data_IF_311831063006
#
_entry.id   IF_311831063006
#
_cell.length_a   1.000
_cell.length_b   1.000
_cell.length_c   1.000
_cell.angle_alpha   90.00
_cell.angle_beta   90.00
_cell.angle_gamma   90.00
#
_symmetry.space_group_name_H-M   'P 1'
#
loop_
_entity.id
_entity.type
_entity.pdbx_description
1 polymer ?
#
# COMPACT_ATOMS: atom_id res chain seq x y z
N UNK A 1 58.05 7.58 -30.28
CA UNK A 1 57.17 7.75 -29.19
C UNK A 1 55.16 7.20 -29.49
N UNK A 2 55.63 5.92 -28.27
CA UNK A 2 54.60 5.47 -29.15
C UNK A 2 53.09 5.62 -28.10
N UNK A 3 52.05 6.51 -28.78
CA UNK A 3 50.73 6.57 -28.40
C UNK A 3 49.83 5.51 -27.77
N UNK A 4 49.97 4.89 -26.63
CA UNK A 4 49.09 4.00 -25.90
C UNK A 4 47.54 4.56 -26.31
N UNK A 5 47.45 3.72 -26.80
CA UNK A 5 45.45 3.70 -27.05
C UNK A 5 44.53 2.94 -25.91
N UNK A 6 44.40 3.69 -25.14
CA UNK A 6 43.68 3.12 -23.98
C UNK A 6 42.28 2.87 -24.40
N UNK A 7 41.49 1.64 -24.61
CA UNK A 7 40.04 1.42 -24.88
C UNK A 7 39.27 1.83 -23.30
N UNK A 8 38.26 3.04 -23.40
CA UNK A 8 36.93 2.95 -22.97
C UNK A 8 35.99 1.99 -22.37
N UNK A 9 36.30 1.40 -21.85
CA UNK A 9 34.96 0.75 -21.36
C UNK A 9 33.76 1.35 -20.97
N UNK A 10 33.19 1.61 -21.90
CA UNK A 10 31.84 2.05 -21.99
C UNK A 10 30.59 1.47 -21.07
N UNK A 11 30.57 1.31 -19.59
CA UNK A 11 29.91 0.29 -19.12
C UNK A 11 28.38 1.27 -19.32
N UNK A 12 27.69 0.71 -20.27
CA UNK A 12 26.10 0.71 -20.45
C UNK A 12 25.60 0.75 -18.92
N UNK A 13 25.41 0.74 -18.26
CA UNK A 13 24.64 1.06 -16.72
C UNK A 13 23.13 1.02 -17.52
N UNK A 14 22.29 -0.09 -16.87
CA UNK A 14 20.78 -0.12 -17.25
C UNK A 14 20.10 0.73 -16.64
N UNK A 15 19.87 1.84 -17.22
CA UNK A 15 19.26 3.17 -17.05
C UNK A 15 17.98 2.31 -16.72
N UNK A 16 17.43 2.32 -15.71
CA UNK A 16 15.96 1.81 -15.46
C UNK A 16 15.49 3.11 -15.43
N UNK A 17 14.03 3.17 -16.69
CA UNK A 17 13.17 4.36 -16.53
C UNK A 17 12.97 5.09 -15.01
N UNK A 18 13.06 6.27 -14.92
CA UNK A 18 12.26 6.85 -14.06
C UNK A 18 10.99 6.93 -14.26
N UNK A 19 10.27 6.61 -12.75
CA UNK A 19 8.47 5.74 -12.96
C UNK A 19 8.91 7.19 -12.93
N UNK A 20 7.69 7.62 -14.39
CA UNK A 20 7.07 9.00 -13.90
C UNK A 20 6.00 9.01 -12.93
N UNK A 21 5.63 9.37 -12.23
CA UNK A 21 4.43 9.59 -11.25
C UNK A 21 3.62 9.61 -11.92
N UNK A 22 2.40 8.88 -11.97
CA UNK A 22 1.06 9.18 -12.63
C UNK A 22 0.72 10.27 -11.92
N UNK A 23 -0.73 11.37 -12.18
CA UNK A 23 -1.05 11.99 -11.04
C UNK A 23 -1.56 11.45 -9.94
N UNK A 24 -1.70 12.61 -8.73
CA UNK A 24 -2.32 12.03 -7.41
C UNK A 24 -4.06 11.29 -8.50
N UNK A 25 -3.97 9.89 -9.06
CA UNK A 25 -4.89 9.11 -9.47
C UNK A 25 -6.05 8.83 -7.88
N UNK A 26 -6.40 9.97 -7.61
CA UNK A 26 -7.20 9.69 -6.36
C UNK A 26 -8.32 8.63 -6.41
N UNK A 27 -8.24 7.66 -5.53
CA UNK A 27 -9.10 6.72 -5.88
C UNK A 27 -10.48 7.43 -4.59
N UNK A 28 -11.09 8.48 -5.11
CA UNK A 28 -12.02 9.24 -3.92
C UNK A 28 -13.04 8.05 -3.92
N UNK A 29 -13.93 7.61 -2.85
CA UNK A 29 -14.80 6.71 -2.96
C UNK A 29 -15.92 7.86 -3.65
N UNK A 30 -16.07 6.13 -4.79
CA UNK A 30 -17.20 6.50 -5.76
C UNK A 30 -16.62 6.85 -6.99
N UNK A 31 -14.98 7.20 -6.93
CA UNK A 31 -14.29 7.64 -8.50
C UNK A 31 -14.10 6.37 -9.18
N UNK A 32 -14.03 6.76 -10.55
CA UNK A 32 -13.69 5.77 -11.58
C UNK A 32 -12.99 4.55 -11.16
N UNK A 33 -11.56 5.52 -10.52
CA UNK A 33 -10.44 4.28 -10.00
C UNK A 33 -10.78 3.61 -8.53
N UNK A 34 -11.62 4.12 -7.63
CA UNK A 34 -12.09 3.26 -7.03
C UNK A 34 -13.22 2.16 -7.66
N UNK A 35 -14.16 2.28 -8.10
CA UNK A 35 -14.88 1.91 -8.92
C UNK A 35 -14.32 0.58 -9.62
N UNK A 36 -13.04 0.65 -9.98
CA UNK A 36 -12.30 -0.42 -10.42
C UNK A 36 -11.64 -1.03 -9.98
N UNK A 37 -11.16 -1.13 -8.42
CA UNK A 37 -11.14 -1.83 -7.55
C UNK A 37 -12.04 -2.47 -6.90
N UNK A 38 -12.99 -1.90 -6.56
CA UNK A 38 -14.51 -2.86 -6.74
C UNK A 38 -14.91 -4.23 -7.32
N UNK A 39 -15.17 -3.36 -9.00
CA UNK A 39 -15.47 -4.52 -9.65
C UNK A 39 -14.57 -5.24 -10.05
N UNK A 40 -13.22 -5.12 -10.09
CA UNK A 40 -12.46 -5.91 -10.16
C UNK A 40 -12.08 -7.30 -8.63
N UNK A 41 -12.82 -6.95 -7.51
CA UNK A 41 -12.60 -7.83 -6.56
C UNK A 41 -14.19 -8.63 -6.79
N UNK A 42 -15.20 -8.11 -7.48
CA UNK A 42 -16.30 -8.89 -7.59
C UNK A 42 -15.79 -9.61 -8.77
N UNK A 43 -15.15 -9.51 -10.06
CA UNK A 43 -14.70 -10.34 -11.32
C UNK A 43 -14.10 -11.50 -10.66
N UNK A 44 -12.87 -10.97 -10.02
CA UNK A 44 -11.68 -12.23 -9.40
C UNK A 44 -12.47 -13.09 -8.50
N UNK A 45 -13.65 -12.79 -7.36
CA UNK A 45 -13.46 -13.53 -6.71
C UNK A 45 -15.23 -14.67 -6.59
N UNK A 46 -15.51 -14.48 -7.63
CA UNK A 46 -16.81 -15.54 -7.75
C UNK A 46 -17.60 -14.53 -7.46
N UNK A 47 -17.91 -13.44 -6.94
CA UNK A 47 -19.07 -12.78 -6.13
C UNK A 47 -20.51 -12.87 -6.65
N UNK A 48 -20.59 -13.93 -7.42
CA UNK A 48 -22.23 -13.70 -8.25
C UNK A 48 -23.07 -13.47 -7.29
N UNK A 49 -23.90 -13.06 -7.26
CA UNK A 49 -25.15 -13.25 -6.60
C UNK A 49 -25.40 -12.11 -5.19
N UNK A 50 -23.40 -12.12 -5.16
CA UNK A 50 -23.67 -10.78 -3.94
C UNK A 50 -23.95 -9.24 -3.93
N UNK A 51 -24.65 -8.82 -3.19
CA UNK A 51 -24.96 -7.68 -2.93
C UNK A 51 -23.90 -6.26 -3.66
N UNK A 52 -23.99 -5.31 -4.31
CA UNK A 52 -23.15 -4.80 -4.72
C UNK A 52 -22.41 -3.88 -3.29
N UNK A 53 -21.42 -3.71 -3.36
CA UNK A 53 -20.55 -3.05 -2.56
C UNK A 53 -21.22 -1.03 -1.91
N UNK A 54 -21.43 -0.74 -2.85
CA UNK A 54 -21.74 0.44 -2.23
C UNK A 54 -22.92 0.61 -1.83
N UNK A 55 -23.92 -0.05 -2.09
CA UNK A 55 -25.52 0.02 -1.22
C UNK A 55 -25.59 -0.92 -0.02
N UNK A 56 -24.73 -1.43 0.06
CA UNK A 56 -24.35 -2.42 1.03
C UNK A 56 -23.87 -1.60 2.38
N UNK A 57 -22.69 -1.26 2.03
CA UNK A 57 -21.76 -0.36 2.62
C UNK A 57 -22.64 0.90 3.38
N UNK A 58 -23.04 1.38 2.64
CA UNK A 58 -24.39 2.95 2.40
C UNK A 58 -25.09 2.37 3.23
N UNK A 59 -25.78 1.48 3.19
CA UNK A 59 -26.99 0.83 4.10
C UNK A 59 -26.19 0.86 5.41
N UNK A 60 -25.36 -0.55 5.50
CA UNK A 60 -24.87 -0.47 6.65
C UNK A 60 -24.78 0.63 7.84
N UNK A 61 -23.78 1.79 6.88
CA UNK A 61 -23.67 3.10 7.54
C UNK A 61 -24.60 3.85 8.00
N UNK A 62 -25.54 3.39 7.69
CA UNK A 62 -27.21 4.23 7.64
C UNK A 62 -27.65 3.75 9.15
N UNK A 63 -27.82 2.38 9.06
CA UNK A 63 -27.62 1.54 10.21
C UNK A 63 -27.40 2.31 11.69
N UNK A 64 -25.99 2.71 11.30
CA UNK A 64 -25.19 2.93 12.56
C UNK A 64 -24.64 4.33 12.66
N UNK A 65 -24.84 4.97 11.94
CA UNK A 65 -24.61 6.63 11.87
C UNK A 65 -26.41 7.60 11.89
N UNK A 66 -27.43 6.47 11.64
CA UNK A 66 -28.56 7.25 11.74
C UNK A 66 -28.87 8.34 10.57
N UNK A 67 -27.61 8.24 9.83
CA UNK A 67 -27.71 9.45 8.46
C UNK A 67 -26.93 8.56 7.36
N UNK A 68 -27.17 9.61 5.99
CA UNK A 68 -26.59 8.66 4.50
C UNK A 68 -24.85 8.84 4.17
N UNK A 69 -24.45 7.95 3.88
CA UNK A 69 -23.01 8.29 4.19
C UNK A 69 -22.58 9.12 2.84
N UNK A 70 -23.11 9.64 1.66
CA UNK A 70 -23.25 10.27 0.54
C UNK A 70 -23.69 11.90 1.70
N UNK A 71 -24.61 11.73 2.25
CA UNK A 71 -24.59 13.05 3.01
C UNK A 71 -23.67 13.64 3.50
N UNK A 72 -22.92 12.67 4.59
CA UNK A 72 -22.15 12.91 5.26
C UNK A 72 -20.78 13.59 5.10
N UNK A 73 -20.63 12.70 3.38
CA UNK A 73 -19.17 13.13 3.14
C UNK A 73 -19.96 14.48 2.13
N UNK A 74 -20.46 14.98 2.04
CA UNK A 74 -21.08 16.16 1.30
C UNK A 74 -21.28 17.11 2.84
N UNK A 75 -21.57 16.82 3.62
CA UNK A 75 -21.78 18.02 4.70
C UNK A 75 -20.18 17.87 5.42
N UNK A 76 -19.22 16.98 5.65
CA UNK A 76 -18.24 17.06 5.67
C UNK A 76 -16.91 18.18 4.88
N UNK A 77 -17.52 17.91 3.63
CA UNK A 77 -16.75 18.66 2.72
C UNK A 77 -17.07 20.47 2.12
N UNK A 78 -18.45 20.15 2.99
CA UNK A 78 -19.19 21.71 3.25
C UNK A 78 -18.27 21.95 4.16
N UNK A 79 -18.41 21.75 5.24
CA UNK A 79 -17.67 22.14 6.33
C UNK A 79 -16.34 22.80 6.63
N UNK A 80 -15.31 21.39 5.62
CA UNK A 80 -13.80 22.03 5.75
C UNK A 80 -13.82 23.28 4.51
N UNK A 81 -14.62 23.07 3.57
CA UNK A 81 -14.32 24.42 2.75
C UNK A 81 -14.49 25.44 3.03
N UNK A 82 -15.28 25.65 4.27
CA UNK A 82 -15.64 26.95 4.74
C UNK A 82 -14.48 27.50 6.48
N UNK A 83 -13.53 26.63 6.34
CA UNK A 83 -13.17 26.79 7.52
C UNK A 83 -11.63 27.51 7.21
N UNK A 84 -11.01 28.00 8.36
CA UNK A 84 -10.21 29.05 8.81
C UNK A 84 -8.80 28.22 8.30
N UNK A 85 -7.72 28.22 8.07
CA UNK A 85 -6.47 27.68 7.79
C UNK A 85 -6.25 27.12 8.97
N UNK A 86 -6.21 27.80 9.87
CA UNK A 86 -6.37 27.59 11.71
C UNK A 86 -6.63 26.04 11.92
N UNK A 87 -7.71 26.11 11.74
CA UNK A 87 -8.91 25.51 12.45
C UNK A 87 -9.34 23.75 10.88
N UNK A 88 -8.53 24.39 9.73
CA UNK A 88 -8.06 22.43 9.36
C UNK A 88 -7.18 21.52 9.76
N UNK A 89 -6.54 21.51 10.46
CA UNK A 89 -5.74 20.56 11.02
C UNK A 89 -6.35 19.70 11.72
N UNK A 90 -7.11 20.31 12.56
CA UNK A 90 -7.94 20.06 13.93
C UNK A 90 -9.25 19.07 13.06
N UNK A 91 -9.72 19.58 12.19
CA UNK A 91 -10.70 19.22 11.35
C UNK A 91 -10.61 17.91 10.28
N UNK A 92 -9.22 17.64 9.94
CA UNK A 92 -8.36 16.95 9.18
C UNK A 92 -8.57 15.23 10.43
N UNK A 93 -8.01 16.18 11.29
CA UNK A 93 -7.49 14.66 12.26
C UNK A 93 -9.27 14.44 12.61
N UNK A 94 -9.97 14.90 12.72
CA UNK A 94 -11.65 14.71 13.23
C UNK A 94 -12.25 13.70 12.30
N UNK A 95 -11.69 14.22 11.48
CA UNK A 95 -12.72 13.35 9.91
C UNK A 95 -11.42 12.23 9.78
N UNK A 96 -10.01 11.85 10.20
CA UNK A 96 -9.56 10.45 10.31
C UNK A 96 -10.64 9.53 11.15
N UNK A 97 -10.41 9.96 12.46
CA UNK A 97 -11.63 9.47 13.18
C UNK A 97 -12.60 9.42 12.86
N UNK A 98 -13.06 9.89 12.35
CA UNK A 98 -14.29 9.60 11.65
C UNK A 98 -15.15 8.22 10.70
N UNK A 99 -13.55 8.19 9.94
CA UNK A 99 -13.94 7.41 9.02
C UNK A 99 -12.85 6.23 9.16
N UNK A 100 -12.09 5.92 10.48
CA UNK A 100 -11.36 5.19 11.21
C UNK A 100 -12.69 4.31 11.92
N UNK A 101 -13.39 4.96 12.63
CA UNK A 101 -14.48 4.32 13.56
C UNK A 101 -15.57 3.83 12.57
N UNK A 102 -15.93 4.29 11.64
CA UNK A 102 -16.42 3.59 10.34
C UNK A 102 -15.86 2.47 9.90
N UNK A 103 -15.46 2.16 9.56
CA UNK A 103 -14.18 1.26 8.58
C UNK A 103 -15.06 -0.05 9.38
N UNK A 104 -14.35 0.53 10.65
CA UNK A 104 -14.28 -0.63 11.99
C UNK A 104 -15.59 -1.21 12.50
N UNK A 105 -16.49 -0.36 12.33
CA UNK A 105 -18.16 -0.79 12.71
C UNK A 105 -18.86 -1.07 11.66
N UNK A 106 -17.87 -1.22 10.70
CA UNK A 106 -18.77 -1.58 9.35
C UNK A 106 -18.53 -2.44 9.28
N UNK A 107 -17.30 -2.89 9.15
CA UNK A 107 -16.41 -4.62 8.62
C UNK A 107 -15.88 -4.99 10.09
N UNK A 108 -16.60 -5.36 11.12
CA UNK A 108 -15.64 -5.63 12.39
C UNK A 108 -14.64 -6.83 12.13
N UNK A 109 -14.68 -7.68 11.32
CA UNK A 109 -13.97 -9.08 11.41
C UNK A 109 -12.95 -9.24 10.91
N UNK A 110 -11.56 -9.28 11.14
CA UNK A 110 -9.88 -8.87 10.65
C UNK A 110 -9.95 -10.27 10.05
N UNK A 111 -8.94 -10.46 8.88
CA UNK A 111 -9.37 -11.56 8.06
C UNK A 111 -7.72 -11.80 7.46
N UNK A 112 -6.84 -11.87 7.49
CA UNK A 112 -5.48 -12.22 6.74
C UNK A 112 -5.61 -12.95 5.36
N UNK A 113 -6.97 -13.79 5.21
CA UNK A 113 -6.92 -14.86 4.19
C UNK A 113 -7.05 -14.02 3.12
N UNK A 114 -8.43 -13.44 3.35
CA UNK A 114 -9.17 -13.04 2.40
C UNK A 114 -9.77 -11.35 2.67
N UNK A 115 -9.56 -10.42 3.89
CA UNK A 115 -9.84 -9.55 4.38
C UNK A 115 -9.66 -8.23 3.47
N UNK A 116 -8.66 -8.31 2.47
CA UNK A 116 -7.95 -7.79 1.04
C UNK A 116 -9.11 -7.14 0.59
N UNK A 117 -10.36 -8.34 0.05
CA UNK A 117 -11.30 -7.66 -1.13
C UNK A 117 -12.49 -7.17 -0.51
N UNK A 118 -13.16 -6.48 -1.38
CA UNK A 118 -14.29 -5.66 -1.53
C UNK A 118 -15.48 -6.86 -1.42
N UNK A 119 -15.39 -7.68 -2.24
CA UNK A 119 -16.44 -8.67 -2.21
C UNK A 119 -16.77 -9.66 -1.31
N UNK A 120 -15.39 -9.94 -0.12
CA UNK A 120 -15.53 -10.58 1.12
C UNK A 120 -15.91 -9.24 2.07
N UNK A 121 -15.87 -8.37 1.84
CA UNK A 121 -15.89 -7.29 3.01
C UNK A 121 -17.89 -7.75 2.93
N UNK A 122 -18.32 -7.76 1.62
CA UNK A 122 -19.88 -7.77 1.62
C UNK A 122 -20.31 -9.05 2.11
N UNK A 123 -19.39 -10.50 1.95
CA UNK A 123 -19.63 -11.75 2.24
C UNK A 123 -19.68 -12.23 3.45
N UNK A 124 -18.65 -11.69 3.99
CA UNK A 124 -18.09 -12.19 5.33
C UNK A 124 -18.19 -10.66 6.78
N UNK A 125 -18.40 -9.65 5.85
CA UNK A 125 -18.08 -8.48 6.74
C UNK A 125 -16.48 -8.45 7.44
N UNK A 126 -15.29 -9.33 6.22
CA UNK A 126 -14.25 -9.00 6.70
C UNK A 126 -13.21 -7.98 5.95
N UNK A 127 -12.40 -7.78 6.42
CA UNK A 127 -11.15 -6.40 6.25
C UNK A 127 -9.63 -7.42 6.81
N UNK A 128 -9.00 -6.56 5.68
CA UNK A 128 -7.71 -6.60 6.28
C UNK A 128 -7.07 -5.09 5.94
N UNK A 129 -5.25 -5.18 6.13
CA UNK A 129 -4.91 -3.80 6.15
C UNK A 129 -5.22 -2.85 4.95
N UNK A 130 -4.74 -3.30 3.83
CA UNK A 130 -4.61 -3.02 2.27
C UNK A 130 -6.37 -2.51 2.34
N UNK A 131 -7.17 -3.02 2.40
CA UNK A 131 -8.49 -2.80 2.13
C UNK A 131 -9.11 -1.55 3.15
N UNK A 132 -8.91 -1.79 4.60
CA UNK A 132 -9.35 -0.69 5.30
C UNK A 132 -8.55 0.59 4.84
N UNK A 133 -7.28 0.57 4.50
CA UNK A 133 -6.73 1.90 4.63
C UNK A 133 -6.76 2.62 3.04
N UNK A 134 -7.30 1.39 2.30
CA UNK A 134 -7.84 2.00 0.83
C UNK A 134 -8.87 2.50 0.83
N UNK A 135 -9.85 2.08 1.87
CA UNK A 135 -11.35 2.45 2.20
C UNK A 135 -11.47 4.02 2.76
N UNK A 136 -10.52 4.00 4.27
CA UNK A 136 -10.82 5.33 5.10
C UNK A 136 -9.76 6.57 3.85
N UNK A 137 -8.42 5.87 3.26
CA UNK A 137 -8.22 7.03 2.49
C UNK A 137 -8.99 7.52 1.51
N UNK A 138 -9.88 6.52 0.77
CA UNK A 138 -10.85 6.82 -0.31
C UNK A 138 -11.89 7.67 0.23
N UNK A 139 -12.70 7.45 1.33
CA UNK A 139 -13.60 8.15 2.52
C UNK A 139 -12.94 9.75 2.82
N UNK A 140 -11.35 9.96 3.13
CA UNK A 140 -10.98 11.56 3.08
C UNK A 140 -10.81 12.04 2.41
N UNK A 141 -10.40 11.30 1.15
CA UNK A 141 -10.26 11.59 -0.30
C UNK A 141 -11.53 12.25 -0.67
N UNK A 142 -13.09 11.56 -0.51
CA UNK A 142 -14.24 12.08 -0.70
C UNK A 142 -14.63 13.84 -0.23
N UNK A 143 -13.74 14.03 0.85
CA UNK A 143 -14.41 14.71 1.75
C UNK A 143 -13.57 16.01 0.90
N UNK A 144 -12.64 16.02 0.37
CA UNK A 144 -11.39 16.85 -0.30
C UNK A 144 -10.10 17.04 0.49
N UNK A 145 -9.61 15.64 1.31
CA UNK A 145 -8.30 15.45 1.89
C UNK A 145 -7.53 14.80 1.40
N UNK A 146 -5.90 15.28 1.72
CA UNK A 146 -4.96 14.58 1.22
C UNK A 146 -4.44 13.60 1.85
N UNK A 147 -5.40 12.40 1.60
CA UNK A 147 -4.78 11.06 2.12
C UNK A 147 -4.78 9.86 0.57
N UNK A 148 -4.04 8.84 1.39
CA UNK A 148 -3.46 7.85 0.80
C UNK A 148 -2.92 6.85 1.09
N UNK A 149 -2.09 5.56 0.79
CA UNK A 149 -1.42 4.28 1.25
C UNK A 149 -0.47 4.40 1.40
N UNK A 150 0.21 3.95 2.58
CA UNK A 150 1.26 3.40 3.38
C UNK A 150 2.06 2.09 3.01
N UNK A 151 3.43 1.63 2.63
CA UNK A 151 3.16 0.02 3.34
C UNK A 151 4.44 0.89 4.55
N UNK A 152 4.13 -0.64 5.55
CA UNK A 152 4.60 -0.26 7.09
C UNK A 152 5.59 -1.59 6.28
N UNK A 153 6.97 -1.38 6.94
CA UNK A 153 8.09 -2.21 7.38
C UNK A 153 8.45 -2.50 8.47
N UNK A 154 8.35 -1.30 9.35
CA UNK A 154 8.94 -1.69 11.06
C UNK A 154 7.23 -1.12 11.73
N UNK A 155 6.42 -2.26 12.36
CA UNK A 155 5.17 -1.28 13.17
C UNK A 155 5.54 -0.93 14.49
N UNK A 156 4.65 -0.41 15.13
CA UNK A 156 4.50 0.63 16.20
C UNK A 156 5.62 0.11 17.82
N UNK A 157 5.78 -1.47 17.54
CA UNK A 157 6.32 -2.13 18.75
C UNK A 157 7.65 -2.34 18.14
N UNK A 158 7.86 -2.03 16.96
CA UNK A 158 9.72 -2.20 15.82
C UNK A 158 9.61 -3.35 15.77
N UNK A 159 8.43 -4.31 15.38
CA UNK A 159 8.52 -5.50 14.81
C UNK A 159 9.42 -5.19 13.21
N UNK A 160 9.99 -5.52 12.36
CA UNK A 160 10.09 -5.47 11.04
C UNK A 160 9.11 -7.08 10.33
N UNK A 161 8.89 -6.47 8.65
CA UNK A 161 8.13 -6.90 8.48
C UNK A 161 8.62 -6.92 6.62
N UNK A 162 8.50 -7.88 6.13
CA UNK A 162 8.69 -7.78 4.13
C UNK A 162 7.64 -6.63 3.67
N UNK A 163 7.51 -5.59 4.25
CA UNK A 163 6.31 -4.83 3.60
C UNK A 163 4.73 -5.13 4.01
N UNK A 164 4.68 -6.40 4.90
CA UNK A 164 3.44 -7.17 5.30
C UNK A 164 2.13 -6.34 5.57
N UNK A 165 2.19 -5.08 5.96
CA UNK A 165 1.28 -4.20 6.24
C UNK A 165 0.94 -2.65 5.57
N UNK A 166 -0.44 -1.93 5.93
CA UNK A 166 -0.58 -0.76 5.08
C UNK A 166 -1.69 0.33 5.59
N UNK A 167 -1.12 1.23 6.24
CA UNK A 167 -1.83 1.88 6.73
C UNK A 167 -2.18 3.06 5.75
N UNK A 168 -3.21 4.26 6.23
CA UNK A 168 -4.24 4.96 5.59
C UNK A 168 -2.24 6.72 6.03
N UNK A 169 -1.82 7.26 4.77
CA UNK A 169 -1.64 8.49 5.26
C UNK A 169 -2.17 9.39 5.32
N UNK A 170 -2.33 10.72 6.16
CA UNK A 170 -3.08 11.79 5.87
C UNK A 170 -2.39 13.03 5.77
N UNK A 171 -2.36 13.81 4.90
CA UNK A 171 -1.37 15.34 4.85
C UNK A 171 -2.36 16.19 5.56
N UNK A 172 -2.13 16.53 6.82
CA UNK A 172 -2.79 17.64 7.35
C UNK A 172 -2.22 19.39 6.91
N UNK A 173 -3.20 19.85 6.89
CA UNK A 173 -3.00 21.51 5.88
C UNK A 173 -2.09 22.69 7.08
N UNK A 174 -1.59 22.06 8.45
CA UNK A 174 -0.20 22.56 8.90
C UNK A 174 0.96 21.81 8.26
N UNK A 175 1.18 21.17 7.42
CA UNK A 175 2.20 20.87 6.80
C UNK A 175 3.08 19.45 7.21
N UNK A 176 2.03 18.29 8.64
CA UNK A 176 2.53 17.34 9.33
C UNK A 176 1.74 16.51 8.18
N UNK A 177 1.96 15.07 8.65
CA UNK A 177 1.70 13.76 8.27
C UNK A 177 0.73 13.46 9.46
N UNK A 178 -0.06 12.20 9.28
CA UNK A 178 -0.64 11.56 10.32
C UNK A 178 -0.89 10.16 9.54
N UNK A 179 -0.99 9.00 10.67
CA UNK A 179 -1.11 7.34 10.21
C UNK A 179 -2.82 7.11 11.20
N UNK A 180 -3.58 6.72 10.07
CA UNK A 180 -4.83 6.29 10.32
C UNK A 180 -4.77 4.58 10.18
N UNK A 181 -5.13 3.76 11.08
CA UNK A 181 -4.98 2.73 11.15
C UNK A 181 -5.83 1.67 11.65
N UNK A 182 -7.34 1.14 11.28
CA UNK A 182 -7.80 -0.12 11.53
C UNK A 182 -7.48 -0.95 12.39
N UNK A 183 -7.07 -1.42 11.93
CA UNK A 183 -6.07 -2.96 12.90
C UNK A 183 -5.74 -2.51 14.19
N UNK A 184 -4.97 -0.80 14.46
CA UNK A 184 -4.83 -1.03 15.79
C UNK A 184 -5.94 -0.33 16.78
N UNK A 185 -5.71 -0.55 17.86
CA UNK A 185 -6.61 -0.11 19.08
C UNK A 185 -7.27 1.36 19.00
N UNK A 186 -6.49 2.16 19.22
CA UNK A 186 -6.48 3.84 18.95
C UNK A 186 -5.97 4.08 17.53
N UNK A 187 -6.80 4.76 16.94
CA UNK A 187 -6.81 5.35 15.33
C UNK A 187 -5.38 5.98 14.77
N UNK A 188 -4.31 6.43 15.92
CA UNK A 188 -3.35 6.88 15.21
C UNK A 188 -1.89 6.40 15.20
N UNK A 189 -1.82 5.18 15.15
CA UNK A 189 -0.40 4.28 15.40
C UNK A 189 0.81 5.28 15.11
N UNK A 190 1.95 4.97 15.83
CA UNK A 190 3.15 5.47 15.52
C UNK A 190 4.03 4.34 14.96
N UNK A 191 3.92 4.08 13.82
CA UNK A 191 4.34 3.07 12.89
C UNK A 191 5.70 3.53 12.51
N UNK A 192 6.90 2.89 13.29
CA UNK A 192 8.34 3.41 13.31
C UNK A 192 8.62 3.36 11.81
N UNK A 193 8.75 2.46 10.45
CA UNK A 193 8.93 2.12 9.45
C UNK A 193 7.59 2.00 8.22
N UNK A 194 7.68 3.06 7.18
CA UNK A 194 7.16 3.37 6.14
C UNK A 194 7.91 2.87 4.70
N UNK A 195 7.45 2.57 3.91
CA UNK A 195 8.02 2.43 2.41
C UNK A 195 6.53 3.31 1.90
N UNK A 196 7.13 4.15 0.39
CA UNK A 196 6.46 5.09 0.02
C UNK A 196 7.40 5.68 -1.13
N UNK A 197 6.57 7.06 -1.62
CA UNK A 197 7.09 7.46 -2.72
C UNK A 197 7.77 8.84 -2.20
N UNK A 198 9.00 9.34 -2.57
CA UNK A 198 9.78 9.80 -2.41
C UNK A 198 9.51 11.05 -3.73
N UNK A 199 9.15 12.45 -4.04
CA UNK A 199 8.94 13.26 -4.78
C UNK A 199 10.51 13.68 -5.29
N UNK A 200 11.15 13.67 -4.23
CA UNK A 200 12.43 14.51 -4.86
C UNK A 200 13.82 14.32 -5.59
N UNK A 201 12.84 11.95 -5.72
CA UNK A 201 14.02 11.74 -6.59
C UNK A 201 13.06 10.59 -7.54
N UNK A 202 11.77 11.05 -7.29
CA UNK A 202 11.39 10.18 -8.67
C UNK A 202 11.27 8.63 -7.90
N UNK A 203 10.87 8.60 -6.86
CA UNK A 203 11.26 6.55 -7.03
C UNK A 203 10.98 6.37 -5.42
N UNK A 204 10.43 5.22 -5.04
CA UNK A 204 10.21 4.45 -3.64
C UNK A 204 11.65 4.76 -2.85
N UNK A 205 11.24 4.44 -1.45
CA UNK A 205 12.13 4.92 -0.22
C UNK A 205 11.64 4.16 1.18
N UNK A 206 12.41 3.58 1.79
CA UNK A 206 12.22 3.11 2.95
C UNK A 206 12.32 4.14 3.88
N UNK A 207 11.62 5.13 5.19
CA UNK A 207 11.99 5.76 5.80
C UNK A 207 11.26 5.43 7.20
N UNK A 208 11.72 6.56 8.17
CA UNK A 208 11.19 5.81 9.45
C UNK A 208 10.64 7.29 9.98
N UNK A 209 9.19 7.59 10.18
CA UNK A 209 9.04 8.66 10.45
C UNK A 209 9.25 9.69 11.73
N UNK A 210 9.10 11.04 11.82
CA UNK A 210 9.62 11.72 13.04
C UNK A 210 8.31 12.49 13.45
N UNK A 211 7.87 11.97 14.76
CA UNK A 211 6.86 12.11 15.14
C UNK A 211 6.90 13.21 16.14
N UNK A 212 6.00 13.69 16.50
CA UNK A 212 5.65 14.81 17.67
C UNK A 212 5.14 14.36 18.95
N UNK A 213 4.68 14.63 19.80
CA UNK A 213 4.18 14.52 21.05
C UNK A 213 2.39 14.11 20.64
N UNK A 214 1.94 14.51 19.74
CA UNK A 214 0.22 14.29 19.25
C UNK A 214 0.19 13.30 18.21
N UNK A 215 1.62 12.33 17.46
CA UNK A 215 1.33 11.41 16.62
C UNK A 215 1.32 11.99 15.43
N UNK A 216 1.30 13.04 14.98
CA UNK A 216 2.26 14.13 13.62
C UNK A 216 3.03 13.77 13.67
N UNK A 217 3.39 13.22 12.24
CA UNK A 217 5.08 13.48 11.73
C UNK A 217 5.01 14.72 10.82
N UNK A 218 6.68 15.12 11.30
CA UNK A 218 7.03 16.33 11.33
C UNK A 218 8.31 16.40 10.04
N UNK A 219 8.71 15.35 9.62
CA UNK A 219 9.96 14.79 9.05
C UNK A 219 9.92 13.43 9.04
N UNK A 220 10.72 12.99 8.17
CA UNK A 220 11.13 12.01 7.50
C UNK A 220 12.26 11.50 7.79
N UNK A 221 12.93 10.34 8.30
CA UNK A 221 14.74 10.06 7.84
C UNK A 221 14.49 8.73 6.74
N UNK A 222 15.16 9.33 5.75
CA UNK A 222 15.27 7.85 4.60
C UNK A 222 16.84 7.02 5.22
N UNK A 223 15.82 6.16 5.17
CA UNK A 223 16.77 4.42 5.18
C UNK A 223 17.96 4.46 4.42
N UNK A 224 18.77 4.10 4.84
CA UNK A 224 20.24 4.06 3.51
C UNK A 224 21.42 4.80 3.82
N UNK A 225 20.97 6.53 4.16
CA UNK A 225 21.71 7.54 4.09
C UNK A 225 21.57 8.20 5.50
N UNK A 226 20.24 8.07 5.84
CA UNK A 226 20.22 8.98 7.09
C UNK A 226 19.98 10.44 6.78
N UNK A 227 19.44 10.78 5.78
CA UNK A 227 18.85 12.05 5.38
C UNK A 227 17.38 12.70 6.01
N UNK A 228 17.16 13.87 6.21
CA UNK A 228 16.16 14.05 6.58
C UNK A 228 15.17 14.96 5.37
N UNK A 229 13.98 14.25 5.35
CA UNK A 229 13.25 14.60 3.88
C UNK A 229 11.98 15.48 4.73
N UNK A 230 11.93 16.45 4.49
CA UNK A 230 10.58 17.30 4.75
C UNK A 230 8.74 16.78 4.25
N UNK A 231 8.25 16.74 4.95
CA UNK A 231 6.70 16.31 4.69
C UNK A 231 6.48 16.45 3.00
N UNK A 232 6.52 17.57 2.82
CA UNK A 232 6.15 18.26 1.87
C UNK A 232 6.67 17.49 0.24
N UNK A 233 8.07 16.44 0.36
CA UNK A 233 8.45 15.68 -0.69
C UNK A 233 7.95 14.12 -0.39
N UNK A 234 7.64 13.77 0.43
CA UNK A 234 7.22 11.99 0.72
C UNK A 234 5.54 12.21 0.55
N UNK A 235 5.18 11.51 -0.35
CA UNK A 235 3.57 11.34 -0.92
C UNK A 235 3.08 9.72 -0.69
N UNK A 236 1.86 9.52 -0.63
CA UNK A 236 1.43 8.40 -1.18
C UNK A 236 1.87 7.21 -1.47
N UNK A 237 1.73 6.57 -1.65
CA UNK A 237 1.51 5.31 -2.84
C UNK A 237 0.94 5.68 -4.17
N UNK A 238 0.76 5.34 -5.38
CA UNK A 238 0.24 5.60 -6.24
C UNK A 238 -1.09 4.84 -6.70
N UNK A 239 -2.07 4.56 -7.18
CA UNK A 239 -2.59 3.88 -8.01
C UNK A 239 -2.48 2.59 -8.41
N UNK A 240 -1.33 2.72 -9.25
CA UNK A 240 -1.18 1.41 -9.95
C UNK A 240 0.32 0.45 -9.07
N UNK A 241 0.55 1.25 -7.88
CA UNK A 241 1.12 0.10 -6.87
C UNK A 241 -0.04 -0.36 -5.80
N UNK A 242 -1.31 0.27 -5.78
CA UNK A 242 -2.32 0.02 -4.45
C UNK A 242 -2.61 -1.10 -5.61
N UNK A 243 -2.67 -1.18 -6.76
CA UNK A 243 -3.35 -2.19 -7.89
C UNK A 243 -2.17 -3.25 -7.48
N UNK A 244 -0.99 -3.27 -7.71
CA UNK A 244 -0.73 -4.78 -7.97
C UNK A 244 -0.24 -4.69 -6.63
N UNK A 245 -0.46 -3.99 -4.97
CA UNK A 245 -0.53 -4.93 -3.70
C UNK A 245 -2.20 -5.69 -3.49
N UNK A 246 -3.44 -5.56 -4.02
CA UNK A 246 -4.48 -6.50 -4.32
C UNK A 246 -4.14 -7.33 -5.35
N UNK A 247 -3.65 -6.92 -6.52
CA UNK A 247 -2.91 -8.51 -7.22
C UNK A 247 -1.71 -9.52 -6.35
N UNK A 248 -0.94 -8.85 -5.51
CA UNK A 248 0.11 -9.35 -4.87
C UNK A 248 -0.86 -10.04 -3.50
N UNK A 249 -1.60 -9.74 -2.94
CA UNK A 249 -2.72 -10.50 -2.16
C UNK A 249 -3.48 -11.68 -2.22
N UNK A 250 -3.47 -11.25 -3.71
CA UNK A 250 -4.83 -12.75 -4.45
C UNK A 250 -3.48 -13.48 -4.85
N UNK A 251 -2.19 -13.30 -4.80
CA UNK A 251 -1.36 -14.31 -5.25
C UNK A 251 -0.76 -14.91 -3.79
N UNK A 252 -0.33 -14.17 -2.50
CA UNK A 252 0.10 -14.86 -1.51
C UNK A 252 -0.99 -15.45 -0.98
N UNK A 253 -1.70 -15.20 -0.87
CA UNK A 253 -3.33 -16.09 -0.21
C UNK A 253 -3.97 -17.11 -1.03
N UNK A 254 -3.49 -17.30 -2.21
CA UNK A 254 -4.31 -18.23 -3.48
C UNK A 254 -4.09 -19.77 -2.35
N UNK A 255 -5.34 -20.07 -2.63
CA UNK A 255 -5.78 -21.47 -2.20
C UNK A 255 -5.13 -22.58 -2.77
N UNK A 256 -4.21 -23.38 -1.73
CA UNK A 256 -3.04 -24.51 -1.78
C UNK A 256 -1.68 -23.49 -2.78
N UNK A 257 -1.95 -22.66 -2.61
CA UNK A 257 -0.57 -21.42 -3.46
C UNK A 257 0.37 -21.85 -2.80
N UNK A 258 1.31 -20.41 -2.54
CA UNK A 258 2.28 -19.91 -2.42
C UNK A 258 2.36 -20.04 -0.62
N UNK A 259 1.36 -19.32 -0.09
CA UNK A 259 1.18 -20.08 1.71
C UNK A 259 1.30 -21.16 2.14
N UNK A 260 1.60 -22.02 3.14
CA UNK A 260 1.13 -23.16 3.58
C UNK A 260 1.24 -23.79 2.63
N UNK A 261 0.75 -25.27 2.86
CA UNK A 261 1.09 -26.54 2.05
C UNK A 261 0.41 -26.06 0.92
N UNK A 262 1.29 -26.29 -0.60
CA UNK A 262 1.20 -26.12 -1.94
C UNK A 262 0.59 -27.19 -2.88
N UNK A 263 -0.05 -26.84 -3.83
CA UNK A 263 -0.34 -27.54 -5.04
C UNK A 263 0.02 -27.28 -6.14
N UNK A 264 0.57 -28.25 -7.23
CA UNK A 264 0.74 -27.55 -8.60
C UNK A 264 -0.29 -26.43 -9.15
N UNK A 265 -1.33 -26.50 -9.03
CA UNK A 265 -2.38 -25.57 -9.80
C UNK A 265 -2.50 -24.40 -8.60
N UNK A 266 -2.36 -24.40 -7.32
CA UNK A 266 -2.55 -23.39 -6.31
C UNK A 266 -1.39 -22.54 -6.66
N UNK A 267 0.31 -23.14 -6.84
CA UNK A 267 1.31 -22.58 -7.06
C UNK A 267 1.05 -21.56 -8.15
N UNK A 268 0.43 -22.50 -9.41
CA UNK A 268 0.24 -21.58 -10.63
C UNK A 268 -0.66 -20.36 -10.61
N UNK A 269 -1.92 -20.35 -9.35
CA UNK A 269 -2.79 -19.35 -9.39
C UNK A 269 -1.94 -18.78 -8.56
N UNK A 270 -0.48 -18.70 -7.87
CA UNK A 270 -0.23 -17.60 -7.21
C UNK A 270 0.68 -16.69 -8.35
N UNK A 271 1.20 -17.46 -8.67
CA UNK A 271 2.12 -17.05 -9.99
C UNK A 271 1.74 -16.17 -10.99
N UNK A 272 0.44 -16.53 -11.53
CA UNK A 272 -0.54 -16.01 -12.34
C UNK A 272 -0.65 -14.10 -12.06
N UNK A 273 -1.26 -14.88 -10.68
CA UNK A 273 -1.74 -12.76 -9.58
C UNK A 273 -0.22 -12.59 -9.65
N UNK A 274 0.87 -12.97 -9.27
CA UNK A 274 2.56 -11.84 -8.71
C UNK A 274 2.70 -11.14 -10.09
N UNK A 275 2.52 -12.16 -11.05
CA UNK A 275 2.86 -11.46 -11.93
C UNK A 275 2.39 -10.29 -13.20
N UNK A 276 0.96 -10.57 -12.51
CA UNK A 276 0.11 -9.21 -12.85
C UNK A 276 0.40 -8.28 -11.57
N UNK A 277 0.98 -8.62 -10.79
CA UNK A 277 1.05 -7.35 -9.98
C UNK A 277 2.79 -6.59 -10.23
N UNK A 278 3.72 -7.31 -10.60
CA UNK A 278 4.70 -6.86 -11.11
C UNK A 278 4.63 -6.47 -12.52
N UNK A 279 3.45 -6.68 -13.30
CA UNK A 279 3.26 -6.03 -14.80
C UNK A 279 2.62 -4.74 -14.38
N UNK A 280 1.96 -4.31 -13.62
CA UNK A 280 1.62 -2.68 -12.86
C UNK A 280 2.03 -1.94 -12.18
N UNK A 281 2.98 -2.39 -11.58
CA UNK A 281 3.73 -1.64 -10.72
C UNK A 281 5.65 -3.15 -10.79
N UNK A 282 6.54 -2.51 -11.50
CA UNK A 282 7.50 -3.83 -11.49
C UNK A 282 8.16 -3.18 -10.38
N UNK A 283 8.10 -1.80 -9.98
CA UNK A 283 9.11 -1.17 -8.78
C UNK A 283 8.53 -1.95 -7.51
N UNK A 284 7.33 -2.51 -7.19
CA UNK A 284 7.03 -3.54 -5.95
C UNK A 284 8.03 -4.40 -6.12
N UNK A 285 9.02 -3.98 -4.60
CA UNK A 285 10.10 -4.95 -4.65
C UNK A 285 9.57 -5.92 -3.79
N UNK A 286 8.67 -5.97 -2.93
CA UNK A 286 8.00 -7.33 -2.43
C UNK A 286 6.89 -8.09 -3.39
N UNK A 287 6.63 -7.71 -4.45
CA UNK A 287 5.46 -8.24 -5.51
C UNK A 287 6.29 -9.47 -6.44
N UNK A 288 7.78 -8.88 -6.56
CA UNK A 288 8.99 -9.24 -7.39
C UNK A 288 9.59 -10.29 -6.53
N UNK A 289 10.09 -10.16 -5.26
CA UNK A 289 10.44 -11.30 -4.83
C UNK A 289 9.63 -12.51 -4.46
N UNK A 290 8.55 -12.01 -3.73
CA UNK A 290 7.40 -13.03 -3.63
C UNK A 290 7.31 -14.40 -4.98
N UNK A 291 6.61 -13.57 -6.06
CA UNK A 291 7.05 -14.26 -7.68
C UNK A 291 8.55 -15.10 -7.69
N UNK A 292 9.69 -14.63 -7.32
CA UNK A 292 10.63 -15.75 -7.11
C UNK A 292 10.78 -16.67 -6.76
N UNK A 293 10.13 -16.45 -5.14
CA UNK A 293 9.56 -17.55 -4.05
C UNK A 293 8.63 -18.58 -5.04
N UNK A 294 7.40 -18.29 -5.43
CA UNK A 294 6.74 -19.30 -6.25
C UNK A 294 7.41 -20.05 -7.07
N UNK A 295 8.42 -19.01 -8.37
CA UNK A 295 8.64 -20.05 -9.15
C UNK A 295 9.91 -21.26 -8.60
N UNK A 296 10.47 -20.89 -7.29
CA UNK A 296 11.00 -21.51 -6.92
C UNK A 296 10.55 -22.79 -6.60
N UNK A 297 9.19 -22.48 -5.27
CA UNK A 297 8.72 -23.50 -4.87
C UNK A 297 7.60 -24.68 -6.73
N UNK A 298 7.93 -23.80 -8.00
CA UNK A 298 7.39 -24.86 -8.86
C UNK A 298 8.59 -25.46 -9.47
N UNK A 299 9.92 -25.22 -9.19
CA UNK A 299 11.10 -25.99 -9.75
C UNK A 299 11.42 -25.02 -10.95
N UNK A 300 11.19 -23.75 -11.32
CA UNK A 300 11.54 -22.93 -12.47
C UNK A 300 13.25 -22.33 -11.61
N UNK A 301 13.71 -22.90 -11.33
CA UNK A 301 15.02 -22.77 -10.47
C UNK A 301 15.60 -21.15 -11.17
N UNK A 302 15.71 -21.25 -12.59
CA UNK A 302 15.97 -20.05 -12.87
C UNK A 302 15.33 -18.65 -13.21
N UNK A 303 14.33 -18.75 -13.25
CA UNK A 303 13.57 -18.03 -13.28
C UNK A 303 13.54 -17.43 -11.78
N UNK A 304 13.31 -18.22 -11.01
CA UNK A 304 13.31 -17.71 -9.55
C UNK A 304 14.75 -17.32 -8.89
N UNK A 305 15.74 -17.23 -9.55
CA UNK A 305 17.17 -16.88 -8.95
C UNK A 305 17.17 -15.47 -9.88
N UNK A 306 16.32 -14.91 -10.79
CA UNK A 306 16.17 -13.52 -12.16
C UNK A 306 15.15 -12.90 -11.02
N UNK A 307 14.11 -13.45 -10.59
CA UNK A 307 13.02 -12.70 -9.47
C UNK A 307 13.91 -12.09 -8.18
N UNK A 308 14.44 -12.74 -7.55
CA UNK A 308 15.27 -12.79 -6.73
C UNK A 308 16.33 -11.84 -6.36
N UNK A 309 17.05 -12.05 -7.34
CA UNK A 309 17.94 -10.94 -7.63
C UNK A 309 17.57 -9.77 -7.96
N UNK A 310 16.18 -9.38 -9.07
CA UNK A 310 15.89 -8.27 -9.36
C UNK A 310 15.15 -7.51 -7.87
N UNK A 311 14.21 -8.46 -7.15
CA UNK A 311 13.66 -7.85 -5.83
C UNK A 311 14.76 -7.39 -4.67
N UNK A 312 15.94 -8.33 -4.57
CA UNK A 312 16.72 -7.65 -3.62
C UNK A 312 17.25 -6.23 -4.47
N UNK A 313 17.19 -6.15 -5.70
CA UNK A 313 17.91 -4.89 -6.35
C UNK A 313 17.38 -3.98 -5.79
N UNK A 314 15.97 -3.99 -5.60
CA UNK A 314 14.87 -2.88 -5.55
C UNK A 314 14.70 -2.68 -4.29
N UNK A 315 15.18 -3.79 -3.30
CA UNK A 315 15.03 -3.48 -1.66
C UNK A 315 16.43 -2.76 -1.58
N UNK A 316 17.28 -2.91 -1.96
CA UNK A 316 18.94 -1.98 -1.89
C UNK A 316 19.05 -1.02 -2.57
N UNK A 317 17.82 -0.67 -3.37
CA UNK A 317 17.92 0.51 -3.94
C UNK A 317 17.19 1.69 -2.99
N UNK A 318 16.08 0.91 -2.70
CA UNK A 318 15.13 2.02 -1.58
C UNK A 318 15.57 2.15 -0.39
N UNK A 319 17.11 1.55 0.07
CA UNK A 319 17.50 1.99 1.65
C UNK A 319 17.40 1.03 2.15
N UNK A 320 16.79 -0.41 2.15
CA UNK A 320 16.98 -1.16 2.73
C UNK A 320 16.41 -2.24 2.29
N UNK A 321 16.89 -3.87 3.28
CA UNK A 321 16.94 -4.91 2.43
C UNK A 321 16.22 -6.03 3.39
N UNK A 322 15.09 -6.45 3.87
CA UNK A 322 14.37 -6.97 4.58
C UNK A 322 15.31 -8.52 4.66
N UNK A 323 15.02 -9.56 6.05
CA UNK A 323 16.31 -10.48 6.25
C UNK A 323 15.74 -11.80 5.16
N UNK A 324 14.16 -11.99 4.83
CA UNK A 324 13.89 -12.62 4.09
C UNK A 324 14.65 -12.87 2.22
N UNK A 325 14.16 -11.42 1.89
CA UNK A 325 15.08 -11.21 0.36
C UNK A 325 16.64 -11.04 0.59
N UNK A 326 17.05 -10.97 1.86
CA UNK A 326 18.63 -11.37 2.12
C UNK A 326 18.67 -13.18 1.79
N UNK A 327 17.99 -13.44 2.59
CA UNK A 327 18.37 -15.38 2.97
C UNK A 327 17.90 -15.75 1.29
N UNK A 328 17.31 -15.39 0.63
CA UNK A 328 16.28 -15.90 -0.72
C UNK A 328 17.74 -15.60 -1.56
N UNK A 329 18.07 -13.95 -1.42
CA UNK A 329 19.20 -13.77 -2.41
C UNK A 329 20.44 -14.64 -2.39
N UNK A 330 20.99 -15.58 -1.03
CA UNK A 330 22.30 -16.04 -0.82
C UNK A 330 21.84 -17.31 -1.51
N UNK A 331 21.08 -17.86 -1.77
CA UNK A 331 20.27 -19.07 -2.21
C UNK A 331 20.47 -18.60 -3.59
N UNK A 332 19.94 -17.96 -4.25
CA UNK A 332 20.27 -17.13 -5.47
C UNK A 332 21.27 -17.11 -6.25
N UNK A 333 22.39 -17.08 -5.56
CA UNK A 333 23.52 -16.87 -6.19
C UNK A 333 24.69 -18.48 -5.68
N UNK A 334 23.80 -19.54 -5.58
CA UNK A 334 24.22 -20.38 -4.81
C UNK A 334 24.08 -21.24 -6.34
#
# INVERSE_FOLDING_TARGET
>A
MQLKVLPVLILLGLAYPAYARPPEDAYAYGSAAFNQLVEESYRLTDAKGLKPFYPWFEQAYARYAKEGLQQSFEARRRAYSRLQPSQRAAYEQQSAIWAYRTVKALIPNFSLERGYEFAFAVRYGERQCLLQSVLIAGMLQRIGLRAGAVMVWKNLHGQVSNLGHVSTLLRLSNGHDLLVDASEPEPFPEHQGLFTWDAAVGDYRFLEPRFANNHEIQAYRLVGNGHEAPVSEIAPLGLRYLQSQFYYYRGERAPGGFMGPSTPQGLATSARFLQEAVRLEPGNPLAVYVLGLVYRKQGQLEAARQQIRTGYQLYARYGFIPDGPKAAHTWAGE
#
